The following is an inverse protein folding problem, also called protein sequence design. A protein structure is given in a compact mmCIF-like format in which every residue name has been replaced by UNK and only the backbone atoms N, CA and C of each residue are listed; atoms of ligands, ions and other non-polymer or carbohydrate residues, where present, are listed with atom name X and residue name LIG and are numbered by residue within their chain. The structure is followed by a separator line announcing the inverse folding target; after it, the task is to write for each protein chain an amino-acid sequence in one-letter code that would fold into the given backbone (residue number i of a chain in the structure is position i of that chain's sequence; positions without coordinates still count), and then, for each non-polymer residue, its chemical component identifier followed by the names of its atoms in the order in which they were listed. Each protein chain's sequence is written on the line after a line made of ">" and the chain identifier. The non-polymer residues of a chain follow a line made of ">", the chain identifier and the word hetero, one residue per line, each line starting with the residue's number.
data_IF_773977329228
#
_entry.id   IF_773977329228
#
_cell.length_a   1.000
_cell.length_b   1.000
_cell.length_c   1.000
_cell.angle_alpha   90.00
_cell.angle_beta   90.00
_cell.angle_gamma   90.00
#
_symmetry.space_group_name_H-M   'P 1'
#
loop_
_entity.id
_entity.type
_entity.pdbx_description
1 polymer ?
#
# COMPACT_ATOMS: atom_id res chain seq x y z
N UNK A 1 39.63 -23.23 20.48
CA UNK A 1 38.64 -23.83 19.99
C UNK A 1 37.17 -23.92 20.82
N UNK A 2 37.16 -21.94 21.06
CA UNK A 2 36.30 -21.52 21.52
C UNK A 2 35.46 -20.90 21.43
N UNK A 3 35.32 -20.29 20.02
CA UNK A 3 34.86 -19.25 18.71
C UNK A 3 33.58 -19.42 17.81
N UNK A 4 33.92 -20.92 17.71
CA UNK A 4 32.68 -21.32 16.90
C UNK A 4 31.34 -21.01 17.14
N UNK A 5 31.09 -21.40 19.07
CA UNK A 5 29.87 -21.46 19.43
C UNK A 5 28.91 -20.11 18.95
N UNK A 6 30.05 -18.70 19.07
CA UNK A 6 29.45 -17.59 18.64
C UNK A 6 28.85 -17.37 17.50
N UNK A 7 29.63 -18.13 16.56
CA UNK A 7 29.40 -17.71 14.97
C UNK A 7 28.08 -18.56 14.87
N UNK A 8 27.87 -20.10 15.13
CA UNK A 8 26.74 -20.61 15.02
C UNK A 8 25.37 -19.90 15.64
N UNK A 9 25.19 -19.19 16.24
CA UNK A 9 24.08 -18.19 17.05
C UNK A 9 23.97 -17.24 16.04
N UNK A 10 24.66 -16.77 15.50
CA UNK A 10 24.77 -15.18 14.29
C UNK A 10 24.30 -16.18 13.39
N UNK A 11 24.59 -17.12 12.92
CA UNK A 11 24.69 -17.65 11.52
C UNK A 11 23.11 -18.47 11.80
N UNK A 12 22.61 -18.68 12.79
CA UNK A 12 20.97 -18.86 13.36
C UNK A 12 20.47 -17.13 13.21
N UNK A 13 20.60 -16.80 13.72
CA UNK A 13 19.89 -15.45 13.59
C UNK A 13 19.68 -14.55 12.40
N UNK A 14 20.53 -14.84 11.55
CA UNK A 14 20.45 -14.30 10.16
C UNK A 14 20.01 -15.33 9.08
N UNK A 15 19.48 -16.54 9.39
CA UNK A 15 19.01 -17.21 8.93
C UNK A 15 17.72 -17.58 9.22
N UNK A 16 16.81 -16.88 10.54
CA UNK A 16 15.78 -16.65 10.37
C UNK A 16 15.45 -15.39 9.83
N UNK A 17 16.21 -13.96 10.22
CA UNK A 17 15.84 -13.38 9.64
C UNK A 17 15.73 -12.68 8.61
N UNK A 18 16.17 -13.59 7.66
CA UNK A 18 16.26 -13.95 6.13
C UNK A 18 15.22 -14.68 5.92
N UNK A 19 14.50 -15.83 6.30
CA UNK A 19 13.78 -16.51 5.86
C UNK A 19 12.25 -16.26 5.82
N UNK A 20 12.36 -14.70 7.23
CA UNK A 20 10.95 -13.95 7.31
C UNK A 20 11.01 -12.78 5.95
N UNK A 21 12.01 -12.06 5.47
CA UNK A 21 12.20 -11.28 5.07
C UNK A 21 11.89 -11.62 3.54
N UNK A 22 12.13 -13.12 3.07
CA UNK A 22 12.17 -13.45 2.17
C UNK A 22 10.74 -13.32 1.66
N UNK A 23 10.22 -14.14 2.59
CA UNK A 23 8.97 -14.68 3.13
C UNK A 23 7.93 -13.26 2.77
N UNK A 24 8.36 -11.75 3.69
CA UNK A 24 7.49 -10.86 3.25
C UNK A 24 7.92 -9.82 1.92
N UNK A 25 9.04 -10.57 1.47
CA UNK A 25 9.21 -10.03 0.18
C UNK A 25 8.32 -10.60 -1.32
N UNK A 26 8.44 -11.82 -0.89
CA UNK A 26 7.22 -12.71 -1.67
C UNK A 26 5.77 -12.21 -1.80
N UNK A 27 5.49 -12.14 -0.45
CA UNK A 27 3.74 -12.06 -0.32
C UNK A 27 3.77 -10.24 -0.40
N UNK A 28 4.27 -9.66 -0.03
CA UNK A 28 4.10 -8.13 -0.28
C UNK A 28 4.40 -7.77 -2.13
N UNK A 29 5.13 -8.48 -3.02
CA UNK A 29 5.00 -8.48 -4.37
C UNK A 29 3.87 -9.18 -4.74
N UNK A 30 3.38 -10.38 -4.22
CA UNK A 30 2.47 -11.11 -4.31
C UNK A 30 0.81 -9.75 -4.70
N UNK A 31 1.35 -9.21 -2.98
CA UNK A 31 -0.03 -8.53 -2.66
C UNK A 31 -0.46 -7.52 -3.97
N UNK A 32 0.65 -6.66 -4.30
CA UNK A 32 1.16 -5.43 -5.35
C UNK A 32 0.31 -6.26 -6.62
N UNK A 33 0.73 -7.18 -7.29
CA UNK A 33 0.31 -7.66 -8.01
C UNK A 33 -1.05 -8.00 -8.45
N UNK A 34 -1.38 -8.42 -7.21
CA UNK A 34 -2.99 -9.01 -7.54
C UNK A 34 -3.98 -7.83 -7.63
N UNK A 35 -3.46 -7.01 -6.73
CA UNK A 35 -4.31 -5.42 -6.62
C UNK A 35 -3.89 -4.28 -7.73
N UNK A 36 -2.91 -4.38 -8.56
CA UNK A 36 -2.70 -4.04 -10.23
C UNK A 36 -3.61 -4.64 -10.90
N UNK A 37 -3.78 -6.08 -10.82
CA UNK A 37 -4.21 -6.81 -12.12
C UNK A 37 -5.82 -6.50 -11.59
N UNK A 38 -6.08 -7.27 -9.94
CA UNK A 38 -7.95 -6.14 -10.08
C UNK A 38 -7.96 -4.55 -10.15
N UNK A 39 -7.37 -3.84 -10.08
CA UNK A 39 -7.92 -3.01 -11.16
C UNK A 39 -7.61 -2.76 -12.44
N UNK A 40 -6.85 -3.16 -13.30
CA UNK A 40 -6.90 -3.18 -14.14
C UNK A 40 -7.91 -3.82 -14.95
N UNK A 41 -8.18 -5.15 -14.48
CA UNK A 41 -9.25 -5.89 -15.11
C UNK A 41 -10.95 -5.09 -14.70
N UNK A 42 -11.02 -4.00 -13.81
CA UNK A 42 -12.24 -3.21 -13.70
C UNK A 42 -12.19 -2.14 -14.65
N UNK A 43 -11.05 -1.74 -14.66
CA UNK A 43 -11.26 -0.89 -15.50
C UNK A 43 -11.24 -1.51 -17.13
N UNK A 44 -11.27 -2.04 -17.70
CA UNK A 44 -11.68 -3.04 -18.78
C UNK A 44 -12.33 -3.44 -18.76
N UNK A 45 -13.11 -4.35 -17.80
CA UNK A 45 -14.62 -4.34 -17.71
C UNK A 45 -15.75 -3.15 -17.79
N UNK A 46 -15.53 -2.06 -16.85
CA UNK A 46 -16.01 -0.60 -17.25
C UNK A 46 -15.84 -0.29 -18.87
N UNK A 47 -14.77 -0.71 -19.36
CA UNK A 47 -14.65 0.37 -20.45
C UNK A 47 -15.19 -0.71 -21.57
N UNK A 48 -15.16 -1.69 -21.50
CA UNK A 48 -16.52 -3.26 -22.31
C UNK A 48 -17.33 -2.46 -22.68
N UNK A 49 -18.46 -2.58 -21.33
CA UNK A 49 -19.42 -2.35 -20.87
C UNK A 49 -20.58 -0.67 -21.46
N UNK A 50 -19.37 0.26 -20.99
CA UNK A 50 -19.45 1.28 -21.70
C UNK A 50 -19.71 1.33 -23.82
N UNK A 51 -18.59 0.48 -23.85
CA UNK A 51 -18.57 -0.03 -25.35
C UNK A 51 -19.81 -0.53 -25.95
N UNK A 52 -20.26 -1.70 -25.35
CA UNK A 52 -21.21 -2.16 -25.26
C UNK A 52 -22.74 -1.57 -25.29
N UNK A 53 -23.15 -0.35 -24.36
CA UNK A 53 -24.11 0.14 -23.77
C UNK A 53 -24.39 1.54 -25.12
N UNK A 54 -23.14 1.83 -25.60
CA UNK A 54 -23.53 2.93 -26.98
C UNK A 54 -23.64 2.31 -27.75
N UNK A 55 -23.87 1.09 -28.40
CA UNK A 55 -24.14 0.49 -30.01
C UNK A 55 -25.94 0.11 -29.49
N UNK A 56 -26.69 -0.05 -27.88
CA UNK A 56 -28.17 0.36 -27.69
C UNK A 56 -28.45 1.45 -27.91
N UNK A 57 -27.77 2.90 -27.99
CA UNK A 57 -28.74 4.09 -28.13
C UNK A 57 -28.81 4.74 -26.65
N UNK A 58 -28.39 4.33 -25.67
CA UNK A 58 -28.45 4.62 -24.18
C UNK A 58 -26.74 5.12 -23.85
N UNK A 59 -27.31 6.72 -23.12
CA UNK A 59 -26.01 6.76 -22.07
C UNK A 59 -24.88 5.76 -21.97
N UNK A 60 -23.59 6.59 -21.67
CA UNK A 60 -22.16 6.20 -21.71
C UNK A 60 -21.90 6.55 -20.20
N UNK A 61 -21.95 5.60 -19.00
CA UNK A 61 -21.89 5.07 -18.11
C UNK A 61 -20.31 4.85 -17.62
N UNK A 62 -19.78 5.73 -16.46
CA UNK A 62 -18.44 5.95 -15.77
C UNK A 62 -18.36 4.52 -14.81
N UNK A 63 -17.02 3.92 -15.27
CA UNK A 63 -16.73 2.64 -14.01
C UNK A 63 -17.40 2.69 -12.82
N UNK A 64 -17.11 3.77 -12.19
CA UNK A 64 -17.68 4.69 -10.62
C UNK A 64 -18.83 5.05 -11.60
N UNK A 65 -19.72 5.35 -9.97
CA UNK A 65 -20.11 6.37 -10.07
C UNK A 65 -19.90 7.72 -9.78
N UNK A 66 -19.64 8.21 -10.17
CA UNK A 66 -19.11 9.81 -9.88
C UNK A 66 -19.87 10.47 -10.98
N UNK A 67 -21.27 11.31 -10.43
CA UNK A 67 -22.09 12.00 -10.60
C UNK A 67 -21.34 13.47 -10.67
N UNK A 68 -20.86 14.05 -12.20
CA UNK A 68 -20.56 15.48 -12.51
C UNK A 68 -21.90 15.77 -12.63
N UNK A 69 -21.81 17.50 -12.08
CA UNK A 69 -22.69 18.17 -12.28
C UNK A 69 -22.95 18.52 -13.59
N UNK A 70 -22.13 18.03 -14.76
CA UNK A 70 -22.57 18.81 -16.19
C UNK A 70 -22.35 17.10 -17.22
N UNK A 71 -23.05 17.34 -18.28
CA UNK A 71 -22.80 16.70 -19.37
C UNK A 71 -21.46 16.39 -19.90
N UNK A 72 -21.42 15.04 -19.53
CA UNK A 72 -19.13 14.52 -19.68
C UNK A 72 -19.69 13.55 -21.21
N UNK A 73 -20.51 14.98 -22.14
CA UNK A 73 -20.22 13.66 -23.44
C UNK A 73 -19.79 14.49 -24.63
N UNK A 74 -19.08 15.25 -24.01
CA UNK A 74 -18.10 15.68 -25.25
C UNK A 74 -16.77 15.34 -24.98
N UNK A 75 -16.14 14.98 -26.25
CA UNK A 75 -14.97 13.51 -26.24
C UNK A 75 -13.66 13.60 -25.67
N UNK A 76 -13.47 15.27 -25.47
CA UNK A 76 -12.16 15.11 -25.12
C UNK A 76 -11.74 15.33 -23.50
N UNK A 77 -13.31 15.38 -22.91
CA UNK A 77 -13.11 16.10 -21.42
C UNK A 77 -13.49 15.03 -20.84
N UNK A 78 -14.41 14.10 -21.33
CA UNK A 78 -15.00 12.50 -20.85
C UNK A 78 -13.70 11.58 -20.63
N UNK A 79 -12.61 11.27 -21.51
CA UNK A 79 -11.64 11.00 -21.86
C UNK A 79 -10.66 11.57 -20.78
N UNK A 80 -10.32 13.05 -20.62
CA UNK A 80 -9.23 13.22 -19.91
C UNK A 80 -9.60 13.17 -18.41
N UNK A 81 -10.68 13.39 -17.76
CA UNK A 81 -11.74 13.03 -16.49
C UNK A 81 -11.69 11.02 -16.23
N UNK A 82 -11.98 10.45 -17.01
CA UNK A 82 -11.73 8.98 -16.78
C UNK A 82 -10.29 8.53 -16.62
N UNK A 83 -9.40 9.68 -17.32
CA UNK A 83 -8.17 9.06 -17.17
C UNK A 83 -7.53 9.42 -15.75
N UNK A 84 -7.53 10.63 -15.26
CA UNK A 84 -7.70 11.14 -14.21
C UNK A 84 -8.00 10.18 -13.21
N UNK A 85 -9.00 9.85 -13.10
CA UNK A 85 -10.07 8.69 -12.45
C UNK A 85 -9.10 7.33 -12.00
N UNK A 86 -8.80 7.33 -13.39
CA UNK A 86 -7.86 5.78 -13.87
C UNK A 86 -6.41 5.88 -12.71
N UNK A 87 -6.08 7.30 -12.48
CA UNK A 87 -4.57 7.01 -11.92
C UNK A 87 -5.12 7.53 -10.09
N UNK A 88 -6.07 8.23 -10.00
CA UNK A 88 -5.99 7.83 -8.88
C UNK A 88 -6.50 6.33 -8.04
N UNK A 89 -7.45 6.04 -8.65
CA UNK A 89 -8.07 4.88 -8.47
C UNK A 89 -6.41 3.54 -8.50
N UNK A 90 -5.79 3.73 -9.64
CA UNK A 90 -4.47 2.86 -9.38
C UNK A 90 -3.38 3.53 -8.04
N UNK A 91 -2.90 4.65 -8.16
CA UNK A 91 -2.60 5.03 -7.21
C UNK A 91 -3.02 4.88 -5.68
N UNK A 92 -4.46 5.00 -5.14
CA UNK A 92 -4.79 4.81 -4.19
C UNK A 92 -4.66 3.00 -3.75
N UNK A 93 -5.07 2.13 -4.50
CA UNK A 93 -4.28 0.93 -4.88
C UNK A 93 -3.39 0.39 -4.66
N UNK A 94 -2.47 1.41 -5.27
CA UNK A 94 -0.79 1.11 -4.88
C UNK A 94 -0.34 1.64 -3.73
N UNK A 95 -1.10 2.41 -3.10
CA UNK A 95 -0.68 3.30 -1.40
C UNK A 95 -1.56 1.79 -0.48
N UNK A 96 -2.68 1.73 -0.65
CA UNK A 96 -3.39 0.01 0.60
C UNK A 96 -1.98 -0.83 -0.01
N UNK A 97 -1.97 -0.92 -1.14
CA UNK A 97 -0.94 -2.74 -0.77
C UNK A 97 0.52 -1.95 -0.37
N UNK A 98 1.02 -0.84 -0.75
CA UNK A 98 1.92 -0.49 -0.23
C UNK A 98 1.82 -0.69 1.80
N UNK A 99 0.52 -0.24 2.61
CA UNK A 99 0.66 -0.36 3.74
C UNK A 99 0.14 -1.14 4.29
N UNK A 100 -0.49 -2.64 3.81
CA UNK A 100 -0.45 -3.93 3.90
C UNK A 100 0.94 -4.99 3.57
N UNK A 101 1.54 -4.66 2.62
CA UNK A 101 3.26 -5.02 2.55
C UNK A 101 3.90 -4.90 3.89
N UNK A 102 3.65 -3.24 4.22
CA UNK A 102 4.56 -2.92 5.37
C UNK A 102 4.04 -3.54 6.53
N UNK A 103 3.03 -3.29 7.14
CA UNK A 103 2.04 -4.35 8.10
C UNK A 103 2.92 -5.70 7.79
N UNK A 104 2.41 -6.49 7.09
CA UNK A 104 3.04 -7.58 6.65
C UNK A 104 4.52 -7.73 6.97
N UNK A 105 5.10 -6.94 6.81
CA UNK A 105 6.64 -7.06 6.65
C UNK A 105 7.22 -6.90 8.46
N UNK A 106 6.18 -6.16 8.63
CA UNK A 106 6.45 -5.73 10.27
C UNK A 106 6.18 -6.73 11.55
N UNK A 107 5.06 -7.61 10.98
CA UNK A 107 4.64 -8.93 11.61
C UNK A 107 5.77 -9.75 11.38
N UNK A 108 6.03 -9.57 10.38
CA UNK A 108 7.13 -10.80 10.26
C UNK A 108 8.36 -10.51 11.14
N UNK A 109 8.91 -9.08 10.91
CA UNK A 109 10.29 -8.85 11.62
C UNK A 109 10.39 -9.08 13.19
N UNK A 110 8.82 -8.79 13.84
CA UNK A 110 8.30 -9.06 15.39
C UNK A 110 8.39 -10.26 15.74
N UNK A 111 7.75 -11.42 14.69
CA UNK A 111 7.85 -12.51 14.85
C UNK A 111 9.10 -13.25 14.88
N UNK A 112 10.11 -12.95 13.99
CA UNK A 112 11.53 -13.05 13.91
C UNK A 112 12.16 -12.79 15.10
N UNK A 113 12.26 -11.61 15.56
CA UNK A 113 12.82 -11.15 16.90
C UNK A 113 12.28 -12.00 18.82
N UNK A 114 10.67 -12.34 17.69
CA UNK A 114 10.17 -13.26 19.21
C UNK A 114 11.15 -14.92 18.89
N UNK A 115 10.91 -15.40 18.07
CA UNK A 115 11.61 -16.47 17.28
C UNK A 115 13.08 -16.56 18.03
N UNK A 116 14.26 -15.62 17.81
CA UNK A 116 15.64 -15.19 18.11
C UNK A 116 15.67 -15.47 19.96
N UNK A 117 14.73 -14.46 20.29
CA UNK A 117 14.42 -14.70 22.05
C UNK A 117 14.29 -15.81 22.54
N UNK A 118 13.29 -16.65 21.70
CA UNK A 118 12.65 -17.77 22.15
C UNK A 118 13.93 -18.83 21.91
N UNK A 119 14.56 -18.58 20.86
CA UNK A 119 15.86 -19.50 20.89
C UNK A 119 16.86 -19.83 21.71
N UNK A 120 17.36 -18.05 22.22
CA UNK A 120 17.88 -17.90 23.44
C UNK A 120 17.80 -18.68 24.60
N UNK A 121 16.36 -18.34 24.94
CA UNK A 121 15.75 -18.76 25.99
C UNK A 121 15.81 -20.00 26.28
N UNK A 122 15.86 -20.66 25.23
CA UNK A 122 15.84 -22.65 25.55
C UNK A 122 17.06 -23.03 25.28
N UNK A 123 18.24 -22.19 25.31
CA UNK A 123 19.12 -22.51 25.24
C UNK A 123 19.77 -22.04 26.52
N UNK A 124 19.74 -20.75 27.46
CA UNK A 124 19.82 -20.30 28.86
C UNK A 124 18.73 -21.22 29.67
N UNK A 125 17.59 -21.13 29.73
CA UNK A 125 16.80 -22.32 30.10
C UNK A 125 17.49 -23.70 30.64
N UNK A 126 18.58 -24.22 29.81
CA UNK A 126 18.96 -25.70 30.04
C UNK A 126 20.10 -25.23 31.85
N UNK A 127 20.40 -24.20 31.95
CA UNK A 127 21.31 -23.59 32.65
C UNK A 127 21.44 -22.91 33.68
N UNK A 128 20.03 -22.21 34.23
CA UNK A 128 19.15 -22.07 35.35
C UNK A 128 18.10 -20.98 34.78
N UNK A 129 17.38 -20.59 36.03
CA UNK A 129 15.86 -20.01 36.03
C UNK A 129 16.42 -18.78 36.26
N UNK A 130 16.08 -17.51 36.25
CA UNK A 130 15.92 -16.40 37.45
C UNK A 130 15.12 -15.32 36.57
N UNK A 131 14.16 -14.46 36.90
CA UNK A 131 12.59 -13.85 37.11
C UNK A 131 13.14 -12.19 36.54
N UNK A 132 14.68 -12.20 36.57
CA UNK A 132 15.32 -10.75 36.26
C UNK A 132 15.34 -10.80 34.58
N UNK A 133 15.38 -11.70 34.03
CA UNK A 133 15.95 -12.25 32.85
C UNK A 133 14.56 -11.94 32.14
N UNK A 134 13.36 -12.36 33.02
CA UNK A 134 12.09 -12.08 32.44
C UNK A 134 11.59 -10.53 32.17
N UNK A 135 11.65 -9.55 33.09
CA UNK A 135 11.58 -8.21 33.15
C UNK A 135 12.68 -7.79 31.73
N UNK A 136 13.89 -8.14 32.10
CA UNK A 136 14.85 -7.48 31.16
C UNK A 136 14.34 -7.84 29.23
N UNK A 137 13.59 -9.22 29.11
CA UNK A 137 13.24 -9.33 27.80
C UNK A 137 11.74 -8.75 27.19
N UNK A 138 11.32 -8.60 28.59
CA UNK A 138 10.08 -7.69 28.36
C UNK A 138 10.11 -6.38 27.70
N UNK A 139 10.94 -5.49 28.50
CA UNK A 139 11.91 -4.00 28.13
C UNK A 139 12.26 -3.78 26.49
N UNK A 140 12.89 -5.03 26.50
CA UNK A 140 13.61 -5.03 25.19
C UNK A 140 12.54 -4.99 24.14
N UNK A 141 11.89 -5.88 24.14
CA UNK A 141 10.29 -6.29 23.12
C UNK A 141 10.06 -5.10 23.25
N UNK A 142 9.42 -4.67 23.84
CA UNK A 142 8.56 -3.27 24.42
C UNK A 142 9.32 -2.28 23.56
N UNK A 143 10.61 -1.84 24.11
CA UNK A 143 11.41 -1.00 23.12
C UNK A 143 11.84 -1.36 21.97
N UNK A 144 12.19 -1.98 21.15
CA UNK A 144 11.86 -2.80 20.03
C UNK A 144 10.58 -2.32 19.24
N UNK A 145 9.23 -2.82 19.60
CA UNK A 145 8.01 -2.44 18.99
C UNK A 145 8.26 -1.32 19.04
N UNK A 146 8.52 0.13 20.03
CA UNK A 146 8.15 1.46 19.78
C UNK A 146 8.92 2.08 18.89
N UNK A 147 10.40 1.55 18.27
CA UNK A 147 11.34 2.05 17.93
C UNK A 147 10.56 1.68 16.43
N UNK A 148 10.17 0.60 16.07
CA UNK A 148 9.50 0.06 14.58
C UNK A 148 8.42 1.03 14.99
N UNK A 149 7.51 0.71 15.54
CA UNK A 149 6.01 1.61 15.69
C UNK A 149 6.91 3.49 15.41
N UNK A 150 7.76 3.85 15.59
CA UNK A 150 8.61 5.54 15.27
C UNK A 150 8.96 5.01 13.75
N UNK A 151 9.50 4.39 13.59
CA UNK A 151 9.74 4.13 11.91
C UNK A 151 8.73 3.75 10.46
N UNK A 152 7.73 3.25 11.42
CA UNK A 152 6.44 3.14 10.74
C UNK A 152 5.65 4.48 10.26
N UNK A 153 5.33 5.02 11.35
CA UNK A 153 5.00 5.74 11.65
C UNK A 153 5.28 7.08 10.89
N UNK A 154 6.42 7.12 10.67
CA UNK A 154 7.30 8.37 9.89
C UNK A 154 6.83 7.89 8.32
N UNK A 155 6.99 6.63 7.67
CA UNK A 155 6.73 5.95 6.38
C UNK A 155 5.06 6.67 6.52
N UNK A 156 4.45 6.18 6.74
CA UNK A 156 2.96 6.30 6.86
C UNK A 156 2.56 7.51 6.71
N UNK A 157 3.47 8.68 7.36
CA UNK A 157 2.89 10.23 7.42
C UNK A 157 3.50 10.33 6.40
N UNK A 158 4.47 10.04 5.72
CA UNK A 158 5.10 10.77 4.05
C UNK A 158 4.47 10.60 3.16
N UNK A 159 4.15 9.10 3.22
CA UNK A 159 2.79 8.40 1.87
C UNK A 159 1.87 8.98 1.77
N UNK A 160 0.99 9.15 3.26
CA UNK A 160 -0.47 9.88 3.17
C UNK A 160 0.21 11.54 2.94
N UNK A 161 0.80 12.09 3.05
CA UNK A 161 1.21 13.35 2.71
C UNK A 161 1.51 13.33 1.15
N UNK A 162 2.16 12.37 0.70
CA UNK A 162 2.40 12.70 -0.76
C UNK A 162 0.88 12.63 -1.56
N UNK A 163 -0.24 11.75 -1.21
CA UNK A 163 -1.31 10.93 -1.40
C UNK A 163 -1.83 12.89 -1.42
N UNK A 164 -2.33 12.94 -0.15
CA UNK A 164 -2.63 14.48 -0.31
C UNK A 164 -2.47 15.21 -1.13
N UNK A 165 -1.01 15.56 -1.52
CA UNK A 165 -0.56 16.40 -2.23
C UNK A 165 -1.12 16.34 -3.85
N UNK A 166 -0.74 15.02 -3.81
CA UNK A 166 -1.30 14.61 -5.45
C UNK A 166 -2.88 14.63 -5.56
N UNK A 167 -3.92 14.21 -4.65
CA UNK A 167 -5.17 14.30 -4.57
C UNK A 167 -5.69 15.73 -4.94
N UNK A 168 -4.96 16.73 -4.26
CA UNK A 168 -5.29 18.21 -4.63
C UNK A 168 -4.93 18.75 -5.47
N UNK A 169 -3.81 18.00 -6.15
CA UNK A 169 -3.48 18.23 -7.28
C UNK A 169 -4.13 17.79 -9.02
N UNK A 170 -5.05 16.45 -8.95
CA UNK A 170 -5.99 15.84 -9.59
C UNK A 170 -7.58 16.86 -9.58
N UNK A 171 -7.71 17.23 -8.37
CA UNK A 171 -8.89 17.71 -7.77
C UNK A 171 -8.84 19.77 -8.67
N UNK A 172 -7.81 20.08 -8.39
CA UNK A 172 -7.25 20.94 -9.07
C UNK A 172 -7.21 21.34 -10.85
N UNK A 173 -6.90 20.55 -10.90
CA UNK A 173 -6.37 20.26 -12.40
C UNK A 173 -7.71 19.75 -12.92
N UNK A 174 -8.57 19.11 -12.47
CA UNK A 174 -10.15 18.80 -13.08
C UNK A 174 -10.74 19.69 -12.57
N UNK A 175 -10.94 20.74 -11.71
CA UNK A 175 -11.76 22.20 -11.61
C UNK A 175 -11.39 22.90 -12.15
N UNK A 176 -10.12 22.89 -12.75
CA UNK A 176 -9.64 24.34 -14.27
C UNK A 176 -9.89 23.64 -15.57
N UNK A 177 -10.06 22.45 -15.66
CA UNK A 177 -10.17 21.75 -16.91
C UNK A 177 -12.15 21.82 -17.32
N UNK A 178 -13.27 21.75 -15.85
CA UNK A 178 -14.11 21.83 -15.65
C UNK A 178 -14.35 23.67 -15.96
N UNK A 179 -13.74 24.50 -15.75
CA UNK A 179 -13.93 25.94 -16.21
C UNK A 179 -14.10 26.59 -17.72
N UNK A 180 -13.04 25.43 -18.05
CA UNK A 180 -12.41 26.07 -19.53
C UNK A 180 -13.36 25.80 -19.94
N UNK A 181 -14.03 24.33 -20.22
CA UNK A 181 -14.95 23.72 -21.32
C UNK A 181 -16.26 24.59 -20.52
N UNK A 182 -16.52 24.85 -19.32
CA UNK A 182 -18.01 25.55 -19.25
C UNK A 182 -17.97 26.89 -19.96
N UNK A 183 -16.26 27.70 -20.51
CA UNK A 183 -16.32 29.12 -20.77
C UNK A 183 -16.63 28.69 -22.59
N UNK A 184 -16.24 27.75 -22.95
CA UNK A 184 -16.09 27.32 -24.37
C UNK A 184 -17.11 27.03 -24.96
N UNK A 185 -17.92 26.31 -24.26
CA UNK A 185 -19.47 25.90 -24.52
C UNK A 185 -20.63 27.43 -24.21
N UNK A 186 -19.90 28.16 -23.71
CA UNK A 186 -20.59 29.85 -23.41
C UNK A 186 -20.40 30.37 -25.01
N UNK A 187 -19.08 30.46 -25.00
CA UNK A 187 -18.78 30.78 -26.36
C UNK A 187 -19.21 30.84 -27.92
N UNK A 188 -19.76 29.28 -27.60
CA UNK A 188 -20.44 28.81 -29.02
C UNK A 188 -21.60 29.11 -29.22
N UNK A 189 -22.57 29.99 -28.18
CA UNK A 189 -24.31 30.07 -27.76
C UNK A 189 -24.33 31.46 -27.78
N UNK A 190 -23.02 32.25 -27.94
CA UNK A 190 -23.10 33.81 -28.41
C UNK A 190 -22.52 34.16 -29.81
#
# INVERSE_FOLDING_TARGET
>A
MNDDWKDCGTDLRECVMMDKANLAHRCSNAMISVNALATFLYFIDSYVRGSMLSKDGQLREFPIQVQFPFEVHETPVYQLVGLGLFFHVLETATVIAMLNALILTLVLHVSGQIDIVCLELKEISSISKSSSVFAKTLVVRHQKIISLSKNIESFFSFVALLQFVWNTFVICALGFMVVIVSKNKLVWLL
#
